data_IF_798529580701
#
_entry.id   IF_798529580701
#
_cell.length_a   1.000
_cell.length_b   1.000
_cell.length_c   1.000
_cell.angle_alpha   90.00
_cell.angle_beta   90.00
_cell.angle_gamma   90.00
#
_symmetry.space_group_name_H-M   'P 1'
#
loop_
_entity.id
_entity.type
_entity.pdbx_description
1 polymer ?
#
# COMPACT_ATOMS: atom_id res chain seq x y z
N UNK A 1 40.29 -30.84 -102.58
CA UNK A 1 39.85 -32.08 -101.87
C UNK A 1 40.64 -32.39 -100.99
N UNK A 2 39.81 -31.96 -99.57
CA UNK A 2 38.57 -32.38 -99.01
C UNK A 2 38.77 -31.45 -97.66
N UNK A 3 37.62 -31.32 -97.29
CA UNK A 3 37.34 -30.94 -95.90
C UNK A 3 37.22 -31.66 -94.52
N UNK A 4 37.40 -31.37 -93.60
CA UNK A 4 36.88 -31.84 -92.33
C UNK A 4 36.29 -30.93 -91.79
N UNK A 5 35.00 -30.94 -91.65
CA UNK A 5 33.88 -30.01 -90.40
C UNK A 5 33.70 -31.52 -90.03
N UNK A 6 33.23 -31.58 -88.32
CA UNK A 6 32.76 -30.59 -86.99
C UNK A 6 33.45 -31.60 -85.68
N UNK A 7 33.37 -30.67 -84.28
CA UNK A 7 33.45 -31.50 -83.89
C UNK A 7 32.77 -31.95 -83.01
N UNK A 8 32.47 -32.75 -82.31
CA UNK A 8 31.23 -33.79 -81.37
C UNK A 8 31.23 -33.30 -80.35
N UNK A 9 30.37 -33.11 -79.51
CA UNK A 9 30.83 -31.84 -78.22
C UNK A 9 30.90 -33.63 -77.25
N UNK A 10 31.85 -33.30 -76.78
CA UNK A 10 31.79 -34.78 -75.15
C UNK A 10 31.33 -33.91 -74.07
N UNK A 11 30.02 -34.34 -73.84
CA UNK A 11 29.20 -34.63 -72.98
C UNK A 11 30.04 -34.28 -71.48
N UNK A 12 30.31 -32.89 -70.72
CA UNK A 12 30.62 -32.70 -69.90
C UNK A 12 29.35 -33.47 -68.35
N UNK A 13 29.86 -34.48 -67.99
CA UNK A 13 28.93 -35.13 -66.65
C UNK A 13 29.11 -34.15 -65.73
N UNK A 14 28.33 -32.93 -65.67
CA UNK A 14 27.89 -32.42 -64.67
C UNK A 14 28.16 -33.14 -63.27
N UNK A 15 28.81 -33.16 -61.99
CA UNK A 15 28.71 -33.52 -61.05
C UNK A 15 27.60 -32.83 -60.46
N UNK A 16 26.47 -33.67 -59.79
CA UNK A 16 25.45 -33.27 -58.75
C UNK A 16 26.21 -33.05 -57.43
N UNK A 17 27.22 -31.42 -56.91
CA UNK A 17 27.25 -31.50 -56.04
C UNK A 17 26.13 -30.71 -56.09
N UNK A 18 25.32 -31.54 -55.25
CA UNK A 18 23.93 -31.01 -54.07
C UNK A 18 24.99 -30.31 -52.62
N UNK A 19 25.25 -28.97 -53.12
CA UNK A 19 25.90 -28.24 -51.95
C UNK A 19 24.37 -28.10 -51.26
N UNK A 20 23.92 -28.72 -49.92
CA UNK A 20 22.04 -28.39 -49.26
C UNK A 20 22.58 -26.60 -49.03
N UNK A 21 22.31 -25.83 -50.12
CA UNK A 21 21.99 -24.73 -49.60
C UNK A 21 20.67 -24.82 -48.87
N UNK A 22 20.43 -24.73 -48.10
CA UNK A 22 19.70 -24.48 -46.84
C UNK A 22 19.03 -22.88 -47.22
N UNK A 23 18.31 -22.31 -48.15
CA UNK A 23 17.57 -21.23 -48.26
C UNK A 23 16.82 -20.68 -47.02
N UNK A 24 18.06 -19.56 -46.30
CA UNK A 24 17.98 -19.43 -45.21
C UNK A 24 16.02 -18.93 -45.60
N UNK A 25 14.95 -19.20 -44.68
CA UNK A 25 14.02 -18.40 -45.08
C UNK A 25 13.59 -17.58 -44.35
N UNK A 26 13.10 -16.08 -45.02
CA UNK A 26 12.60 -15.34 -44.00
C UNK A 26 12.15 -15.78 -42.88
N UNK A 27 11.13 -16.83 -42.82
CA UNK A 27 10.49 -17.05 -41.99
C UNK A 27 11.55 -17.89 -40.90
N UNK A 28 12.51 -18.32 -41.06
CA UNK A 28 13.85 -18.53 -40.35
C UNK A 28 14.41 -17.35 -39.54
N UNK A 29 14.67 -16.31 -40.47
CA UNK A 29 14.84 -15.26 -39.76
C UNK A 29 13.88 -14.35 -38.97
N UNK A 30 12.55 -14.43 -39.14
CA UNK A 30 11.70 -14.02 -38.28
C UNK A 30 11.75 -15.13 -36.51
N UNK A 31 11.37 -16.42 -36.98
CA UNK A 31 11.69 -17.10 -36.20
C UNK A 31 12.55 -16.77 -34.84
N UNK A 32 13.77 -16.90 -35.32
CA UNK A 32 15.34 -16.73 -34.41
C UNK A 32 15.09 -15.15 -33.97
N UNK A 33 14.43 -14.00 -34.74
CA UNK A 33 13.96 -13.09 -33.84
C UNK A 33 12.98 -13.07 -33.42
N UNK A 34 12.19 -13.68 -33.11
CA UNK A 34 10.76 -14.07 -31.79
C UNK A 34 11.47 -14.38 -31.05
N UNK A 35 12.69 -15.45 -30.95
CA UNK A 35 13.05 -16.54 -30.13
C UNK A 35 14.39 -15.49 -29.30
N UNK A 36 14.96 -14.53 -30.24
CA UNK A 36 15.53 -14.07 -29.51
C UNK A 36 15.67 -13.05 -28.40
N UNK A 37 13.78 -12.06 -28.85
CA UNK A 37 13.25 -11.30 -28.20
C UNK A 37 12.49 -12.27 -26.98
N UNK A 38 12.41 -13.07 -27.70
CA UNK A 38 11.69 -13.89 -25.68
C UNK A 38 12.88 -14.26 -24.97
N UNK A 39 13.98 -14.75 -25.07
CA UNK A 39 15.13 -14.86 -24.43
C UNK A 39 15.13 -13.62 -23.34
N UNK A 40 15.42 -12.53 -24.32
CA UNK A 40 16.05 -10.62 -24.26
C UNK A 40 14.67 -10.63 -22.99
N UNK A 41 13.57 -10.95 -23.26
CA UNK A 41 12.12 -10.45 -22.46
C UNK A 41 12.28 -11.27 -21.33
N UNK A 42 12.61 -12.81 -20.79
CA UNK A 42 12.73 -13.68 -20.12
C UNK A 42 13.87 -13.06 -19.31
N UNK A 43 15.23 -12.77 -19.87
CA UNK A 43 16.02 -12.35 -18.81
C UNK A 43 15.62 -11.24 -18.44
N UNK A 44 15.33 -10.00 -18.86
CA UNK A 44 14.97 -8.95 -18.58
C UNK A 44 13.91 -9.51 -17.07
N UNK A 45 12.81 -10.01 -17.86
CA UNK A 45 11.70 -9.96 -16.32
C UNK A 45 12.62 -10.77 -15.12
N UNK A 46 13.43 -11.78 -14.78
CA UNK A 46 13.94 -12.75 -14.54
C UNK A 46 14.94 -11.53 -13.29
N UNK A 47 15.72 -10.52 -13.81
CA UNK A 47 16.10 -9.52 -14.01
C UNK A 47 15.78 -8.61 -12.53
N UNK A 48 14.64 -7.94 -13.07
CA UNK A 48 13.57 -7.41 -12.49
C UNK A 48 12.58 -8.10 -11.21
N UNK A 49 12.84 -9.38 -11.10
CA UNK A 49 11.66 -10.22 -10.35
C UNK A 49 13.31 -10.37 -8.76
N UNK A 50 14.36 -10.53 -9.44
CA UNK A 50 15.58 -10.75 -8.56
C UNK A 50 15.75 -8.97 -8.02
N UNK A 51 15.86 -8.14 -8.58
CA UNK A 51 16.01 -6.77 -8.39
C UNK A 51 15.13 -6.38 -7.52
N UNK A 52 13.33 -6.84 -7.40
CA UNK A 52 12.38 -6.41 -6.71
C UNK A 52 12.34 -7.89 -5.35
N UNK A 53 12.92 -9.08 -5.14
CA UNK A 53 13.29 -9.61 -3.88
C UNK A 53 14.53 -8.83 -3.30
N UNK A 54 15.57 -8.83 -3.86
CA UNK A 54 16.79 -8.05 -3.26
C UNK A 54 16.25 -6.50 -2.40
N UNK A 55 14.92 -5.81 -2.95
CA UNK A 55 14.73 -4.49 -2.62
C UNK A 55 13.79 -4.93 -1.49
N UNK A 56 12.77 -6.27 -1.44
CA UNK A 56 11.81 -6.40 -0.65
C UNK A 56 12.54 -7.36 0.90
N UNK A 57 13.76 -7.81 0.14
CA UNK A 57 14.55 -8.99 1.23
C UNK A 57 15.42 -7.66 1.91
N UNK A 58 15.77 -6.36 1.03
CA UNK A 58 17.04 -5.36 2.03
C UNK A 58 16.16 -4.18 3.10
N UNK A 59 14.89 -4.56 2.73
CA UNK A 59 13.66 -3.36 3.05
C UNK A 59 13.10 -4.04 4.56
N UNK A 60 13.18 -5.69 4.26
CA UNK A 60 12.71 -6.95 5.55
C UNK A 60 13.62 -6.55 6.38
N UNK A 61 15.28 -6.54 6.02
CA UNK A 61 16.19 -6.67 7.22
C UNK A 61 16.42 -5.39 7.74
N UNK A 62 15.66 -4.03 7.13
CA UNK A 62 16.02 -2.63 8.05
C UNK A 62 14.61 -2.01 8.59
N UNK A 63 13.71 -3.62 8.57
CA UNK A 63 12.05 -2.34 9.33
C UNK A 63 11.56 -3.84 10.30
N UNK A 64 12.62 -4.37 11.22
CA UNK A 64 11.81 -4.86 12.61
C UNK A 64 12.13 -3.93 13.68
N UNK A 65 11.80 -2.64 13.68
CA UNK A 65 12.02 -2.22 15.15
C UNK A 65 11.36 -3.12 16.41
N UNK A 66 12.52 -3.41 17.41
CA UNK A 66 11.61 -4.35 18.35
C UNK A 66 10.47 -4.04 18.49
N UNK A 67 9.59 -4.88 18.93
CA UNK A 67 8.03 -4.91 19.79
C UNK A 67 7.92 -3.36 20.67
N UNK A 68 7.92 -2.31 20.58
CA UNK A 68 8.19 -1.02 20.97
C UNK A 68 6.87 -1.39 22.05
N UNK A 69 6.81 -1.62 23.34
CA UNK A 69 5.78 -2.10 24.56
C UNK A 69 5.08 -1.21 24.06
N UNK A 70 3.93 -1.00 24.05
CA UNK A 70 2.89 0.04 23.82
C UNK A 70 2.90 0.63 24.74
N UNK A 71 2.95 2.26 25.33
CA UNK A 71 2.86 2.75 25.81
C UNK A 71 1.30 2.21 27.14
N UNK A 72 1.57 1.45 28.22
CA UNK A 72 0.01 1.39 28.68
C UNK A 72 -0.48 2.47 29.36
N UNK A 73 -1.49 3.07 28.46
CA UNK A 73 -2.09 4.50 29.33
C UNK A 73 -3.48 4.05 29.88
N UNK A 74 -3.25 4.93 31.01
CA UNK A 74 -4.44 5.16 32.10
C UNK A 74 -6.01 5.44 31.37
N UNK A 75 -5.97 6.04 30.51
CA UNK A 75 -7.39 6.77 29.64
C UNK A 75 -7.05 6.36 28.30
N UNK A 76 -8.13 5.82 27.78
CA UNK A 76 -7.96 5.38 26.43
C UNK A 76 -8.09 6.62 25.21
N UNK A 77 -8.42 7.57 25.78
CA UNK A 77 -8.21 8.83 24.48
C UNK A 77 -6.64 9.51 24.86
N UNK A 78 -5.99 9.13 25.95
CA UNK A 78 -4.83 9.36 25.79
C UNK A 78 -4.05 8.23 24.73
N UNK A 79 -4.43 7.17 24.83
CA UNK A 79 -3.91 5.94 23.76
C UNK A 79 -4.34 6.03 22.43
N UNK A 80 -5.46 6.84 22.39
CA UNK A 80 -6.37 7.26 20.72
C UNK A 80 -5.34 8.09 20.37
N UNK A 81 -4.91 9.00 21.38
CA UNK A 81 -3.92 10.19 21.04
C UNK A 81 -2.73 9.85 20.35
N UNK A 82 -2.30 9.31 21.04
CA UNK A 82 -0.85 8.43 21.05
C UNK A 82 -0.90 7.55 19.98
N UNK A 83 -1.47 6.77 19.12
CA UNK A 83 -1.92 5.93 18.09
C UNK A 83 -2.07 6.86 17.12
N UNK A 84 -2.99 8.00 16.77
CA UNK A 84 -3.24 9.16 15.57
C UNK A 84 -1.78 9.55 15.52
N UNK A 85 -1.04 10.20 16.52
CA UNK A 85 0.35 11.07 16.97
C UNK A 85 1.61 9.95 15.84
N UNK A 86 1.61 8.71 16.27
CA UNK A 86 2.58 7.83 15.95
C UNK A 86 2.31 7.66 14.60
N UNK A 87 1.03 7.28 13.82
CA UNK A 87 0.55 6.81 12.76
C UNK A 87 1.27 8.76 11.67
N UNK A 88 0.88 9.83 12.20
CA UNK A 88 0.88 10.98 11.19
C UNK A 88 2.77 11.55 11.37
N UNK A 89 3.52 10.40 12.35
CA UNK A 89 4.56 10.81 12.33
C UNK A 89 5.21 9.80 11.56
N UNK A 90 4.84 8.61 11.15
CA UNK A 90 5.22 7.65 10.10
C UNK A 90 4.68 8.16 8.79
N UNK A 91 3.40 8.68 8.75
CA UNK A 91 3.46 9.62 7.13
C UNK A 91 4.53 10.39 6.92
N UNK A 92 4.35 11.31 7.60
CA UNK A 92 5.46 12.40 7.39
C UNK A 92 7.05 12.18 7.44
N UNK A 93 7.41 10.99 7.70
CA UNK A 93 8.66 9.98 7.55
C UNK A 93 8.72 9.64 5.87
N UNK A 94 7.75 9.06 5.96
CA UNK A 94 7.38 8.78 4.38
C UNK A 94 7.29 9.59 3.07
N UNK A 95 6.94 10.67 3.76
CA UNK A 95 6.82 11.72 2.89
C UNK A 95 8.02 12.64 2.58
N UNK A 96 8.93 12.25 3.93
CA UNK A 96 10.35 13.09 3.71
C UNK A 96 11.04 12.08 2.59
N UNK A 97 11.18 10.56 2.79
CA UNK A 97 11.67 10.09 1.77
C UNK A 97 11.53 9.97 0.59
N UNK A 98 10.34 10.22 0.26
CA UNK A 98 9.38 10.61 -0.84
C UNK A 98 9.87 11.65 -2.17
N UNK A 99 10.28 12.98 -0.93
CA UNK A 99 10.87 14.30 -1.48
C UNK A 99 12.28 14.11 -1.91
N UNK A 100 13.04 13.29 -1.40
CA UNK A 100 14.47 12.40 -1.22
C UNK A 100 14.62 11.79 -2.46
N UNK A 101 13.50 11.41 -3.60
CA UNK A 101 13.29 10.44 -4.37
C UNK A 101 12.99 10.81 -5.23
N UNK A 102 12.48 12.51 -5.69
CA UNK A 102 12.34 13.11 -6.53
C UNK A 102 10.70 13.50 -7.05
N UNK A 103 10.16 12.83 -5.97
CA UNK A 103 8.55 12.65 -6.19
C UNK A 103 7.75 13.03 -5.29
N UNK A 104 7.92 14.66 -5.78
CA UNK A 104 7.62 15.56 -5.08
C UNK A 104 5.68 15.56 -5.08
N UNK A 105 5.10 15.04 -6.61
CA UNK A 105 3.60 15.28 -6.52
C UNK A 105 2.64 14.22 -5.25
N UNK A 106 3.63 13.13 -4.84
CA UNK A 106 2.96 11.89 -4.13
C UNK A 106 3.12 12.59 -2.60
N UNK A 107 4.41 13.18 -2.53
CA UNK A 107 4.52 13.63 -0.70
C UNK A 107 3.72 14.73 -1.14
N UNK A 108 3.12 15.89 -1.76
CA UNK A 108 2.21 16.74 -1.70
C UNK A 108 0.69 16.25 -0.94
N UNK A 109 0.56 14.96 -1.72
CA UNK A 109 -0.60 14.52 -1.81
C UNK A 109 -0.52 14.22 0.25
N UNK A 110 0.73 13.08 0.66
CA UNK A 110 0.74 12.62 1.54
C UNK A 110 0.53 14.05 2.65
N UNK A 111 1.08 15.03 2.27
CA UNK A 111 0.96 16.49 3.35
C UNK A 111 -0.51 16.84 3.77
N UNK A 112 -1.23 17.16 2.24
CA UNK A 112 -2.70 17.26 2.38
C UNK A 112 -3.47 16.65 2.93
N UNK A 113 -3.68 15.00 2.89
CA UNK A 113 -3.79 13.99 4.47
C UNK A 113 -3.33 14.16 5.34
N UNK A 114 -2.67 14.68 5.81
CA UNK A 114 -1.81 14.54 6.72
C UNK A 114 -2.87 15.88 7.76
N UNK A 115 -2.26 16.84 6.50
CA UNK A 115 -2.78 18.28 7.55
C UNK A 115 -4.55 18.09 7.79
N UNK A 116 -5.43 17.52 6.65
CA UNK A 116 -6.95 16.80 6.77
C UNK A 116 -7.13 16.13 7.96
N UNK A 117 -6.60 14.99 8.30
CA UNK A 117 -5.93 14.51 9.51
C UNK A 117 -5.98 15.11 10.68
N UNK A 118 -4.94 15.94 10.91
CA UNK A 118 -4.93 16.85 11.69
C UNK A 118 -5.52 17.70 11.93
N UNK A 119 -6.58 18.93 11.26
CA UNK A 119 -7.57 19.37 11.43
C UNK A 119 -8.89 18.83 12.51
N UNK A 120 -9.88 17.48 11.54
CA UNK A 120 -10.01 16.89 12.12
C UNK A 120 -9.65 16.29 13.26
N UNK A 121 -8.33 15.96 13.77
CA UNK A 121 -7.74 15.54 14.63
C UNK A 121 -8.39 16.92 16.58
N UNK A 122 -7.66 17.63 15.85
CA UNK A 122 -8.16 19.22 16.70
C UNK A 122 -9.49 19.52 16.71
N UNK A 123 -10.52 19.09 15.73
CA UNK A 123 -11.81 19.50 16.05
C UNK A 123 -12.54 18.28 17.34
N UNK A 124 -11.86 17.53 16.93
CA UNK A 124 -12.56 16.17 17.98
C UNK A 124 -11.83 16.24 19.23
N UNK A 125 -10.39 16.95 19.55
CA UNK A 125 -9.91 17.68 20.58
C UNK A 125 -11.02 18.74 21.71
N UNK A 126 -11.13 19.37 20.76
CA UNK A 126 -12.19 20.75 21.29
C UNK A 126 -13.46 20.32 21.43
N UNK A 127 -14.12 18.98 21.09
CA UNK A 127 -15.43 18.10 21.42
C UNK A 127 -14.93 17.66 22.87
N UNK A 128 -13.40 16.59 22.55
CA UNK A 128 -13.41 16.32 24.29
C UNK A 128 -13.09 16.87 25.06
N UNK A 129 -12.19 18.53 25.17
CA UNK A 129 -12.54 19.21 26.07
C UNK A 129 -13.56 19.96 26.71
N UNK A 130 -14.44 19.85 25.65
CA UNK A 130 -16.18 20.76 26.26
C UNK A 130 -16.31 19.76 26.69
N UNK A 131 -16.56 18.29 26.14
CA UNK A 131 -17.77 17.20 26.91
C UNK A 131 -17.73 15.71 26.97
N UNK A 132 -16.31 15.73 26.92
CA UNK A 132 -15.60 14.23 27.57
C UNK A 132 -15.80 13.43 26.08
N UNK A 133 -14.59 12.40 26.44
CA UNK A 133 -14.15 11.29 25.30
C UNK A 133 -15.44 10.70 24.54
N UNK A 134 -16.40 10.31 25.62
CA UNK A 134 -17.17 9.33 25.34
C UNK A 134 -18.44 9.95 24.35
N UNK A 135 -18.30 11.66 24.16
CA UNK A 135 -18.96 12.19 23.28
C UNK A 135 -18.44 12.15 21.99
N UNK A 136 -16.94 12.15 22.05
CA UNK A 136 -16.22 11.95 20.91
C UNK A 136 -16.25 10.79 20.49
N UNK A 137 -16.75 9.52 21.00
CA UNK A 137 -16.65 7.99 20.47
C UNK A 137 -18.37 7.81 19.99
N UNK A 138 -19.03 8.62 20.36
CA UNK A 138 -20.79 8.93 19.84
C UNK A 138 -20.62 9.92 18.36
N UNK A 139 -20.08 10.99 18.88
CA UNK A 139 -19.67 11.65 17.50
C UNK A 139 -18.81 10.97 16.16
N UNK A 140 -18.00 10.36 16.30
CA UNK A 140 -17.22 9.31 15.21
C UNK A 140 -18.07 8.33 15.04
N UNK A 141 -18.79 7.13 15.31
CA UNK A 141 -19.65 6.24 15.54
C UNK A 141 -20.98 6.48 14.55
N UNK A 142 -21.17 7.70 14.43
CA UNK A 142 -22.96 8.10 13.99
C UNK A 142 -22.75 8.15 12.43
N UNK A 143 -23.45 7.08 12.01
CA UNK A 143 -23.47 6.47 10.12
C UNK A 143 -24.39 7.53 9.11
N UNK A 144 -25.10 8.33 10.23
CA UNK A 144 -25.96 8.86 9.32
C UNK A 144 -25.96 10.32 9.26
N UNK A 145 -24.31 10.38 8.65
CA UNK A 145 -24.26 11.97 8.73
C UNK A 145 -23.11 12.36 7.70
N UNK A 146 -23.46 11.36 6.87
CA UNK A 146 -22.85 12.31 5.20
C UNK A 146 -24.27 13.56 4.56
N UNK A 147 -23.98 14.63 5.50
CA UNK A 147 -24.49 15.90 4.78
C UNK A 147 -25.03 16.27 5.92
N UNK A 148 -25.29 16.63 7.38
CA UNK A 148 -25.93 16.95 8.67
C UNK A 148 -25.20 17.82 8.99
N UNK A 149 -25.36 18.88 9.35
CA UNK A 149 -24.97 20.07 10.03
C UNK A 149 -24.29 19.53 11.47
N UNK A 150 -22.86 20.17 11.32
CA UNK A 150 -21.98 19.75 12.43
C UNK A 150 -22.54 19.65 13.95
N UNK A 151 -23.17 20.39 14.03
CA UNK A 151 -23.72 21.10 15.57
C UNK A 151 -24.54 20.23 15.76
N UNK A 152 -25.83 19.93 15.02
CA UNK A 152 -26.92 19.20 14.82
C UNK A 152 -26.36 17.82 15.22
N UNK A 153 -24.97 17.63 14.53
CA UNK A 153 -24.17 16.39 14.86
C UNK A 153 -23.98 15.71 16.69
N UNK A 154 -23.42 17.09 16.90
CA UNK A 154 -22.53 17.32 18.29
C UNK A 154 -24.03 17.19 19.17
N UNK A 155 -25.42 17.59 19.06
CA UNK A 155 -26.29 17.96 20.26
C UNK A 155 -26.66 16.17 20.03
N UNK A 156 -26.50 15.38 18.70
CA UNK A 156 -27.55 14.04 19.04
C UNK A 156 -26.08 13.21 19.88
N UNK A 157 -24.49 13.29 19.55
CA UNK A 157 -23.69 12.47 20.19
C UNK A 157 -23.79 13.19 21.83
N UNK A 158 -24.33 14.36 22.39
CA UNK A 158 -23.90 14.45 23.63
C UNK A 158 -25.11 13.62 24.60
N UNK A 159 -26.28 13.90 23.80
CA UNK A 159 -27.72 13.18 24.24
C UNK A 159 -27.45 11.71 24.24
N UNK A 160 -26.73 10.80 23.64
CA UNK A 160 -26.63 9.52 23.20
C UNK A 160 -25.98 9.22 24.41
N UNK A 161 -24.58 10.37 24.44
CA UNK A 161 -23.53 10.00 25.36
C UNK A 161 -23.99 10.22 27.00
N UNK A 162 -24.56 11.33 27.11
CA UNK A 162 -25.29 11.17 28.33
C UNK A 162 -26.60 10.50 28.87
N UNK A 163 -27.29 9.97 27.65
CA UNK A 163 -28.25 8.58 28.04
C UNK A 163 -27.24 7.36 28.47
N UNK A 164 -26.27 6.93 27.71
CA UNK A 164 -25.50 5.95 28.45
C UNK A 164 -24.67 6.11 29.67
N UNK A 165 -24.37 7.16 30.16
CA UNK A 165 -23.78 7.72 31.67
C UNK A 165 -25.16 7.35 32.48
N UNK A 166 -25.77 7.73 32.38
CA UNK A 166 -27.09 7.66 32.76
C UNK A 166 -27.54 6.26 33.61
N UNK A 167 -27.57 5.21 32.25
CA UNK A 167 -28.14 3.62 32.18
C UNK A 167 -27.09 3.37 33.48
N UNK A 168 -25.29 3.42 33.34
CA UNK A 168 -24.51 2.75 33.90
C UNK A 168 -24.63 3.32 35.08
N UNK A 169 -25.36 4.15 35.54
CA UNK A 169 -25.34 4.78 37.06
C UNK A 169 -26.29 3.97 37.43
N UNK A 170 -27.81 3.63 36.63
CA UNK A 170 -28.39 2.83 37.60
C UNK A 170 -28.66 1.37 37.68
N UNK A 171 -27.48 1.06 36.91
CA UNK A 171 -26.90 -0.50 37.16
C UNK A 171 -25.99 -1.31 38.43
N UNK A 172 -25.44 -0.23 39.03
CA UNK A 172 -24.66 -0.02 40.31
C UNK A 172 -25.17 -0.65 41.38
N UNK A 173 -24.93 -1.63 41.42
CA UNK A 173 -25.83 -2.30 42.97
C UNK A 173 -25.41 -1.10 44.21
N UNK A 174 -26.64 -1.00 45.07
CA UNK A 174 -26.14 -0.04 46.32
C UNK A 174 -25.03 -0.41 47.57
N UNK A 175 -24.06 0.02 47.71
CA UNK A 175 -23.51 -0.14 48.93
C UNK A 175 -23.98 -0.73 50.05
N UNK A 176 -23.94 -2.02 50.27
CA UNK A 176 -24.21 -3.06 50.96
C UNK A 176 -23.95 -2.14 52.83
N UNK A 177 -24.38 -1.34 53.35
CA UNK A 177 -23.67 -0.89 54.73
C UNK A 177 -23.83 -2.00 55.39
N UNK A 178 -23.27 -2.87 55.95
CA UNK A 178 -22.84 -4.15 57.05
C UNK A 178 -23.15 -3.22 58.44
N UNK A 179 -24.35 -3.10 58.86
CA UNK A 179 -24.40 -2.65 60.58
C UNK A 179 -24.14 -3.90 61.06
N UNK A 180 -22.24 -3.66 62.01
CA UNK A 180 -22.24 -4.23 62.98
C UNK A 180 -22.50 -3.34 64.11
N UNK A 181 -24.17 -4.04 64.82
CA UNK A 181 -24.43 -4.20 66.22
C UNK A 181 -23.94 -4.40 67.21
N UNK A 182 -22.44 -3.93 67.47
CA UNK A 182 -21.81 -4.40 68.75
C UNK A 182 -22.86 -4.47 69.64
N UNK A 183 -22.84 -5.83 70.59
CA UNK A 183 -23.47 -5.95 71.95
C UNK A 183 -22.55 -5.47 73.08
#
# INVERSE_FOLDING_TARGET
MSEPEPESPIRIQRSEEREGSTRFSPEDALSLFTQSLDLTLRKHKEELFKEIDTRIGAKEVESVPPVKQTPKFRYDGNEKQFSFNGERLTELEKTLKLIEKDSPALAIQYLEKSIKALKERNKLLRIADKYGWDVVDEYIDDPITEGTDDATKLRQADYRAKAKRRNKVSTRPAPIFQNQRVS
#
